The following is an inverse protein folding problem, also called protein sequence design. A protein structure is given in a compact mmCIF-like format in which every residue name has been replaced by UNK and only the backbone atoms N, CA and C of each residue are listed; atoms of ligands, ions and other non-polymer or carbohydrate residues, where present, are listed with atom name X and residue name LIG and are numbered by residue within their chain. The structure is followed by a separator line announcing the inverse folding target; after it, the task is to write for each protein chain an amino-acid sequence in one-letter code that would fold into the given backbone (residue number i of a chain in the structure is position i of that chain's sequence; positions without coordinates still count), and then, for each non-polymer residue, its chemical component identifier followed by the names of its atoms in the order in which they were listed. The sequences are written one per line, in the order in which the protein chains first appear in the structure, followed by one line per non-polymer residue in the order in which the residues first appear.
data_IF_844183099306
#
_entry.id   IF_844183099306
#
_cell.length_a   1.000
_cell.length_b   1.000
_cell.length_c   1.000
_cell.angle_alpha   90.00
_cell.angle_beta   90.00
_cell.angle_gamma   90.00
#
_symmetry.space_group_name_H-M   'P 1'
#
loop_
_entity.id
_entity.type
_entity.pdbx_description
1 polymer ?
#
# COMPACT_ATOMS: atom_id res chain seq x y z
N UNK A 1 -42.82 20.80 -7.23
CA UNK A 1 -41.61 19.87 -7.35
C UNK A 1 -40.45 20.56 -9.08
N UNK A 2 -39.50 21.41 -7.94
CA UNK A 2 -38.93 22.04 -8.48
C UNK A 2 -37.08 21.32 -8.79
N UNK A 3 -37.48 20.89 -9.75
CA UNK A 3 -35.62 20.29 -10.32
C UNK A 3 -34.33 21.23 -10.20
N UNK A 4 -33.51 21.46 -9.55
CA UNK A 4 -32.25 22.57 -9.47
C UNK A 4 -31.61 21.43 -10.83
N UNK A 5 -31.53 22.08 -11.54
CA UNK A 5 -30.52 21.73 -12.98
C UNK A 5 -29.32 22.65 -12.36
N UNK A 6 -28.38 21.67 -11.84
CA UNK A 6 -26.97 22.72 -11.63
C UNK A 6 -26.31 22.40 -13.14
N UNK A 7 -25.28 23.41 -13.69
CA UNK A 7 -25.14 23.25 -14.88
C UNK A 7 -23.94 22.49 -14.97
N UNK A 8 -23.45 22.05 -15.80
CA UNK A 8 -22.18 21.10 -16.06
C UNK A 8 -21.17 21.82 -15.83
N UNK A 9 -20.34 21.61 -15.00
CA UNK A 9 -18.81 22.09 -14.93
C UNK A 9 -18.09 21.74 -16.10
N UNK A 10 -18.50 22.97 -16.78
CA UNK A 10 -17.36 23.16 -18.19
C UNK A 10 -16.01 23.65 -17.72
N UNK A 11 -14.75 22.94 -17.47
CA UNK A 11 -13.80 23.26 -17.06
C UNK A 11 -12.90 23.85 -18.12
N UNK A 12 -12.87 25.33 -18.24
CA UNK A 12 -12.55 26.55 -18.91
C UNK A 12 -11.16 26.49 -18.84
N UNK A 13 -10.60 26.26 -19.96
CA UNK A 13 -9.47 26.30 -20.26
C UNK A 13 -8.82 28.17 -20.10
N UNK A 14 -7.84 28.07 -19.32
CA UNK A 14 -7.38 29.77 -18.83
C UNK A 14 -8.27 30.78 -17.79
N UNK A 15 -7.37 30.51 -17.10
CA UNK A 15 -7.96 32.30 -16.05
C UNK A 15 -8.55 31.57 -14.72
N UNK A 16 -8.22 30.97 -13.91
CA UNK A 16 -7.75 30.76 -12.17
C UNK A 16 -6.66 29.75 -11.89
N UNK A 17 -5.88 31.10 -12.29
CA UNK A 17 -4.74 30.53 -11.08
C UNK A 17 -4.48 30.95 -9.40
N UNK A 18 -5.86 31.71 -9.20
CA UNK A 18 -6.40 31.80 -7.85
C UNK A 18 -7.24 31.32 -7.19
N UNK A 19 -7.89 30.00 -7.86
CA UNK A 19 -8.66 29.43 -6.63
C UNK A 19 -8.45 27.68 -6.13
N UNK A 20 -8.16 27.16 -4.83
CA UNK A 20 -8.04 26.37 -4.31
C UNK A 20 -9.40 25.30 -5.55
N UNK A 21 -8.25 23.89 -5.76
CA UNK A 21 -8.76 22.91 -6.58
C UNK A 21 -8.52 21.79 -5.56
N UNK A 22 -9.40 20.83 -4.75
CA UNK A 22 -9.36 20.09 -3.73
C UNK A 22 -9.79 18.35 -4.89
N UNK A 23 -9.17 17.66 -4.10
CA UNK A 23 -9.65 16.22 -4.68
C UNK A 23 -9.37 15.54 -3.36
N UNK A 24 -10.71 14.67 -3.39
CA UNK A 24 -10.26 13.26 -1.98
C UNK A 24 -10.67 12.34 -2.86
N UNK A 25 -9.82 10.95 -2.58
CA UNK A 25 -10.57 9.49 -3.45
C UNK A 25 -10.89 8.72 -1.69
N UNK A 26 -11.34 7.72 -1.61
CA UNK A 26 -11.84 6.34 -1.32
C UNK A 26 -11.51 5.24 -1.85
N UNK A 27 -10.43 4.78 -1.62
CA UNK A 27 -10.25 3.39 -2.22
C UNK A 27 -10.18 2.04 -1.65
N UNK A 28 -10.04 1.19 -2.05
CA UNK A 28 -10.10 -0.42 -2.06
C UNK A 28 -9.00 -0.50 -2.73
N UNK A 29 -7.32 -1.64 -1.99
CA UNK A 29 -6.54 -1.37 -2.16
C UNK A 29 -6.06 -3.15 -2.05
N UNK A 30 -5.74 -4.31 -2.61
CA UNK A 30 -6.25 -5.26 -2.40
C UNK A 30 -4.65 -6.18 -2.95
N UNK A 31 -3.96 -5.89 -2.49
CA UNK A 31 -2.27 -6.33 -2.31
C UNK A 31 -1.73 -8.10 -1.87
N UNK A 32 -0.91 -8.18 -3.10
CA UNK A 32 -0.73 -9.10 -2.31
C UNK A 32 0.53 -9.11 -1.70
N UNK A 33 0.88 -9.25 -0.26
CA UNK A 33 2.23 -9.42 0.15
C UNK A 33 3.35 -10.23 -0.30
N UNK A 34 4.15 -9.60 -0.23
CA UNK A 34 5.63 -10.42 -0.65
C UNK A 34 6.66 -9.73 0.09
N UNK A 35 7.43 -10.83 0.79
CA UNK A 35 9.05 -10.37 1.67
C UNK A 35 10.06 -11.37 1.82
N UNK A 36 11.06 -10.92 1.89
CA UNK A 36 12.42 -11.70 2.07
C UNK A 36 12.48 -11.73 3.52
N UNK A 37 12.90 -12.75 4.60
CA UNK A 37 13.81 -12.45 5.70
C UNK A 37 15.36 -13.10 5.54
N UNK A 38 16.14 -12.17 6.00
CA UNK A 38 17.19 -12.73 6.30
C UNK A 38 17.45 -13.97 7.52
N UNK A 39 16.62 -14.61 7.78
CA UNK A 39 16.85 -15.66 8.94
C UNK A 39 16.28 -17.11 8.31
N UNK A 40 16.63 -17.99 8.76
CA UNK A 40 18.47 -18.20 9.61
C UNK A 40 19.21 -17.86 8.19
N UNK A 41 20.05 -17.28 9.06
CA UNK A 41 21.77 -16.76 8.20
C UNK A 41 22.26 -17.67 6.89
N UNK A 42 22.17 -19.41 7.60
CA UNK A 42 22.83 -20.22 6.44
C UNK A 42 22.35 -20.80 5.54
N UNK A 43 20.68 -20.45 5.39
CA UNK A 43 20.42 -21.51 4.41
C UNK A 43 19.60 -20.73 2.74
N UNK A 44 20.07 -19.12 2.96
CA UNK A 44 19.60 -18.39 1.73
C UNK A 44 17.99 -17.50 2.10
N UNK A 45 17.50 -16.65 1.63
CA UNK A 45 16.69 -15.66 1.86
C UNK A 45 14.94 -16.75 2.03
N UNK A 46 14.52 -16.95 2.18
CA UNK A 46 13.21 -17.60 2.76
C UNK A 46 12.12 -16.53 2.31
N UNK A 47 11.32 -16.59 0.80
CA UNK A 47 10.26 -16.35 0.69
C UNK A 47 8.94 -15.96 1.74
N UNK A 48 8.51 -15.22 1.81
CA UNK A 48 7.36 -14.70 2.66
C UNK A 48 6.29 -14.43 1.18
N UNK A 49 5.39 -15.36 0.67
CA UNK A 49 3.84 -14.63 0.41
C UNK A 49 2.20 -14.93 0.96
N UNK A 50 1.99 -13.63 1.55
CA UNK A 50 1.08 -14.02 1.54
C UNK A 50 -0.15 -13.06 0.41
N UNK A 51 -1.24 -14.34 0.05
CA UNK A 51 -2.02 -13.99 -0.81
C UNK A 51 -3.36 -12.82 -0.89
N UNK A 52 -3.97 -12.17 -1.45
CA UNK A 52 -5.41 -11.29 -2.05
C UNK A 52 -6.62 -11.93 -0.53
N UNK A 53 -6.55 -13.34 -1.09
CA UNK A 53 -7.72 -13.91 -0.35
C UNK A 53 -7.43 -14.12 0.29
N UNK A 54 -6.36 -14.42 1.53
CA UNK A 54 -5.92 -14.70 3.04
C UNK A 54 -5.82 -13.02 3.76
N UNK A 55 -5.90 -12.32 2.90
CA UNK A 55 -5.91 -10.84 3.59
C UNK A 55 -7.47 -10.24 3.61
N UNK A 56 -8.21 -11.00 2.73
CA UNK A 56 -9.76 -10.47 2.38
C UNK A 56 -10.15 -11.36 3.53
N UNK A 57 -9.81 -12.33 4.22
CA UNK A 57 -10.51 -13.58 4.74
C UNK A 57 -10.49 -13.21 6.00
N UNK A 58 -9.01 -12.08 5.90
CA UNK A 58 -8.80 -11.82 7.50
C UNK A 58 -8.84 -10.69 8.04
N UNK A 59 -9.45 -9.49 7.39
CA UNK A 59 -9.50 -8.14 7.50
C UNK A 59 -10.60 -7.71 8.31
N UNK A 60 -10.12 -7.20 9.50
CA UNK A 60 -10.89 -6.44 10.09
C UNK A 60 -11.42 -5.88 10.30
N UNK A 61 -9.96 -4.04 10.06
CA UNK A 61 -10.34 -3.38 9.54
C UNK A 61 -9.13 -2.17 8.79
N UNK A 62 -9.92 -1.44 7.95
CA UNK A 62 -9.19 -1.02 6.53
C UNK A 62 -9.88 0.15 6.04
N UNK A 63 -8.52 1.60 6.10
CA UNK A 63 -9.27 2.30 5.58
C UNK A 63 -7.68 2.95 4.92
N UNK A 64 -8.59 3.34 3.26
CA UNK A 64 -7.59 3.57 2.35
C UNK A 64 -8.30 5.37 1.82
N UNK A 65 -7.40 6.07 1.54
CA UNK A 65 -7.85 7.39 1.03
C UNK A 65 -6.66 8.17 0.66
N UNK A 66 -7.03 8.99 -0.41
CA UNK A 66 -5.82 10.03 -0.47
C UNK A 66 -6.90 11.52 -0.71
N UNK A 67 -5.81 12.59 -0.09
CA UNK A 67 -6.34 13.91 -0.41
C UNK A 67 -5.10 15.00 -1.13
N UNK A 68 -5.60 15.64 -1.92
CA UNK A 68 -5.10 16.65 -2.96
C UNK A 68 -5.60 18.19 -2.37
N UNK A 69 -4.74 19.19 -2.37
CA UNK A 69 -5.29 20.51 -2.92
C UNK A 69 -4.72 21.08 -3.40
N UNK A 70 -4.67 22.24 -4.12
CA UNK A 70 -3.59 22.87 -5.42
C UNK A 70 -4.34 24.06 -5.32
N UNK A 71 -3.26 25.14 -5.63
CA UNK A 71 -3.70 26.88 -5.89
C UNK A 71 -2.79 26.74 -7.04
N UNK A 72 -2.76 26.87 -8.43
CA UNK A 72 -2.00 27.10 -9.54
C UNK A 72 -1.51 26.19 -9.69
N UNK A 73 0.02 26.26 -9.72
CA UNK A 73 0.93 25.27 -10.27
C UNK A 73 1.35 24.44 -8.72
N UNK A 74 1.01 24.76 -7.88
CA UNK A 74 1.36 24.86 -6.13
C UNK A 74 0.72 23.95 -5.58
N UNK A 75 0.45 22.58 -4.67
CA UNK A 75 0.07 21.47 -4.37
C UNK A 75 0.62 20.76 -3.47
N UNK A 76 -0.48 20.33 -2.43
CA UNK A 76 0.11 19.09 -0.97
C UNK A 76 -0.94 18.21 -1.57
N UNK A 77 -0.68 16.12 -1.98
CA UNK A 77 -0.55 15.34 -1.77
C UNK A 77 -0.59 14.44 -0.61
N UNK A 78 -1.51 13.90 -0.08
CA UNK A 78 -1.29 12.88 1.04
C UNK A 78 -2.32 11.48 0.44
N UNK A 79 -1.67 11.23 0.93
CA UNK A 79 -2.41 9.08 1.03
C UNK A 79 -2.00 8.29 1.80
N UNK A 80 -3.11 7.72 2.52
CA UNK A 80 -2.99 6.88 3.99
C UNK A 80 -3.55 5.39 3.39
N UNK A 81 -3.24 4.38 3.79
CA UNK A 81 -3.41 3.17 4.03
C UNK A 81 -3.36 2.55 5.31
N UNK A 82 -4.38 2.50 5.90
CA UNK A 82 -4.33 1.48 7.35
C UNK A 82 -4.72 -0.06 7.00
N UNK A 83 -4.17 -1.07 7.38
CA UNK A 83 -4.82 -2.13 7.53
C UNK A 83 -4.76 -2.85 9.27
N UNK A 84 -5.63 -3.44 9.14
CA UNK A 84 -5.79 -4.16 10.52
C UNK A 84 -6.03 -5.66 9.96
N UNK A 85 -5.14 -6.84 10.33
CA UNK A 85 -5.37 -8.50 9.74
C UNK A 85 -5.01 -8.80 11.35
N UNK A 86 -6.15 -9.64 11.38
CA UNK A 86 -6.28 -10.32 12.52
C UNK A 86 -6.02 -11.55 12.12
N UNK A 87 -5.86 -12.56 12.81
CA UNK A 87 -6.22 -14.18 13.32
C UNK A 87 -5.83 -15.05 11.87
N UNK A 88 -4.78 -14.36 10.99
CA UNK A 88 -4.81 -15.47 9.67
C UNK A 88 -3.93 -16.71 10.55
N UNK A 89 -4.23 -18.11 10.45
CA UNK A 89 -4.67 -19.46 10.92
C UNK A 89 -3.60 -20.02 9.76
N UNK A 90 -2.64 -19.58 9.87
CA UNK A 90 -1.43 -20.72 8.46
C UNK A 90 -1.18 -21.96 9.21
N UNK A 91 -1.43 -23.36 8.58
CA UNK A 91 -1.69 -24.49 9.01
C UNK A 91 -0.29 -24.77 8.15
N UNK A 92 1.32 -24.63 8.45
CA UNK A 92 2.41 -25.01 7.63
C UNK A 92 2.81 -26.33 8.39
N UNK A 93 2.39 -27.35 6.97
CA UNK A 93 3.11 -28.75 7.48
C UNK A 93 4.58 -28.68 7.52
N UNK A 94 4.94 -27.66 7.07
CA UNK A 94 6.38 -27.79 7.08
C UNK A 94 7.29 -26.65 7.73
N UNK A 95 6.82 -26.65 9.25
CA UNK A 95 7.43 -25.88 10.24
C UNK A 95 8.54 -26.71 10.49
N UNK A 96 10.32 -25.62 10.49
CA UNK A 96 11.31 -25.92 10.79
C UNK A 96 11.65 -25.46 11.99
N UNK A 97 12.15 -25.78 13.01
CA UNK A 97 12.24 -25.24 14.66
C UNK A 97 14.06 -25.73 14.70
N UNK A 98 14.60 -24.53 14.29
CA UNK A 98 16.49 -24.71 14.80
C UNK A 98 16.63 -25.85 13.48
N UNK A 99 16.39 -25.35 12.49
CA UNK A 99 16.55 -26.29 11.25
C UNK A 99 16.35 -28.20 11.43
N UNK A 100 15.49 -28.40 11.94
CA UNK A 100 15.08 -29.91 12.22
C UNK A 100 13.59 -29.65 11.64
N UNK A 101 13.18 -30.55 11.26
CA UNK A 101 11.88 -30.74 10.66
C UNK A 101 10.88 -31.23 11.90
N UNK A 102 9.59 -30.64 12.23
CA UNK A 102 8.66 -31.55 13.55
C UNK A 102 8.73 -33.15 12.86
N UNK A 103 8.20 -33.88 14.05
CA UNK A 103 7.90 -35.08 13.85
C UNK A 103 6.09 -35.05 13.28
N UNK A 104 6.16 -36.22 12.71
CA UNK A 104 5.23 -36.19 11.82
C UNK A 104 3.69 -36.32 12.80
N UNK A 105 3.40 -36.67 14.39
CA UNK A 105 2.81 -36.09 14.90
C UNK A 105 2.46 -35.50 15.63
N UNK A 106 3.59 -34.00 15.45
CA UNK A 106 3.16 -32.70 15.79
C UNK A 106 2.36 -31.66 15.01
N UNK A 107 1.74 -31.03 15.86
CA UNK A 107 0.87 -29.85 14.95
C UNK A 107 0.89 -28.98 15.35
N UNK A 108 1.82 -27.62 14.80
CA UNK A 108 1.76 -26.64 15.02
C UNK A 108 0.64 -25.64 14.29
N UNK A 109 0.16 -24.62 14.95
CA UNK A 109 -0.47 -23.27 15.00
C UNK A 109 0.01 -22.37 15.22
N UNK A 110 0.28 -22.14 14.30
CA UNK A 110 0.46 -19.86 13.75
C UNK A 110 -0.37 -19.17 13.87
N UNK A 111 -0.15 -18.37 14.32
CA UNK A 111 -1.02 -17.06 13.90
C UNK A 111 -0.34 -16.04 13.83
N UNK A 112 -0.41 -15.41 12.78
CA UNK A 112 -0.34 -14.16 12.47
C UNK A 112 -1.50 -12.89 12.51
N UNK A 113 -0.93 -11.85 13.04
CA UNK A 113 -1.26 -10.70 12.91
C UNK A 113 -0.86 -9.26 12.57
N UNK A 114 -1.40 -8.52 11.78
CA UNK A 114 -1.02 -7.76 11.19
C UNK A 114 -1.33 -6.39 11.08
N UNK A 115 -0.65 -5.66 11.46
CA UNK A 115 -1.18 -3.88 11.63
C UNK A 115 -0.29 -3.06 11.22
N UNK A 116 -0.65 -2.18 10.50
CA UNK A 116 0.28 -1.23 9.47
C UNK A 116 -0.50 0.14 8.99
N UNK A 117 0.18 0.87 9.47
CA UNK A 117 0.43 2.24 8.49
C UNK A 117 1.30 2.69 7.30
N UNK A 118 0.73 2.86 5.70
CA UNK A 118 1.22 3.35 4.95
C UNK A 118 1.18 5.15 4.63
N UNK A 119 1.52 5.94 5.21
CA UNK A 119 1.35 7.43 4.79
C UNK A 119 2.77 7.65 3.86
N UNK A 120 1.67 8.76 3.00
CA UNK A 120 2.76 9.57 2.28
C UNK A 120 2.38 11.15 2.32
N UNK A 121 3.12 11.90 2.63
CA UNK A 121 2.56 13.22 2.40
C UNK A 121 3.79 13.83 1.57
N UNK A 122 3.59 14.61 0.56
CA UNK A 122 4.01 15.42 -0.52
C UNK A 122 3.77 16.86 -0.82
N UNK A 123 4.65 17.77 -1.18
CA UNK A 123 4.60 18.62 -1.68
C UNK A 123 4.20 18.33 -3.86
N UNK A 124 3.26 19.07 -4.12
CA UNK A 124 3.88 19.13 -5.59
C UNK A 124 3.75 20.66 -6.03
N UNK A 125 4.18 20.07 -7.63
CA UNK A 125 4.44 20.96 -8.39
C UNK A 125 4.02 20.82 -9.75
N UNK A 126 2.70 21.40 -10.04
CA UNK A 126 2.73 20.88 -12.09
C UNK A 126 3.59 21.87 -13.08
N UNK A 127 4.47 21.16 -13.31
CA UNK A 127 4.77 22.14 -14.55
C UNK A 127 4.29 21.82 -16.05
N UNK A 128 3.33 21.12 -16.50
CA UNK A 128 2.90 21.17 -17.54
C UNK A 128 1.33 20.92 -16.94
N UNK A 129 0.19 21.06 -18.12
CA UNK A 129 -1.41 21.40 -17.94
C UNK A 129 -2.14 22.00 -18.81
N UNK A 130 -2.34 20.45 -19.54
CA UNK A 130 -3.11 20.82 -21.00
C UNK A 130 -4.48 19.94 -20.83
N UNK A 131 -5.16 20.49 -21.91
CA UNK A 131 -6.41 19.77 -21.66
C UNK A 131 -6.45 18.22 -22.00
N UNK A 132 -5.48 17.67 -22.70
CA UNK A 132 -4.69 16.25 -22.86
C UNK A 132 -3.92 15.66 -21.54
N UNK A 133 -3.68 16.62 -20.92
CA UNK A 133 -2.73 15.77 -19.54
C UNK A 133 -2.13 16.89 -18.70
N UNK A 134 -1.59 16.66 -17.84
CA UNK A 134 -1.16 17.17 -16.62
C UNK A 134 -0.20 15.99 -16.10
N UNK A 135 1.08 17.05 -15.72
CA UNK A 135 1.96 16.25 -15.12
C UNK A 135 2.63 17.09 -13.79
N UNK A 136 2.49 16.23 -12.25
CA UNK A 136 3.09 16.64 -11.39
C UNK A 136 4.41 16.24 -10.62
N UNK A 137 5.02 16.89 -10.70
CA UNK A 137 6.38 16.75 -9.64
C UNK A 137 6.11 16.67 -8.52
N UNK A 138 6.61 15.99 -7.68
CA UNK A 138 6.68 15.89 -6.35
C UNK A 138 7.79 15.56 -5.41
N UNK A 139 7.59 15.90 -3.75
CA UNK A 139 9.24 15.40 -3.35
C UNK A 139 8.43 15.86 -1.75
N UNK A 140 8.49 14.37 -0.95
CA UNK A 140 7.97 14.54 0.36
C UNK A 140 8.43 13.32 1.11
N UNK A 141 7.47 13.03 1.80
CA UNK A 141 7.88 11.84 2.91
C UNK A 141 7.18 10.29 2.46
N UNK A 142 7.95 9.23 3.17
CA UNK A 142 6.74 8.32 2.94
C UNK A 142 6.77 7.81 4.52
N UNK A 143 5.80 7.37 5.45
CA UNK A 143 6.04 6.50 6.49
C UNK A 143 5.64 5.64 6.12
N UNK A 144 6.00 4.22 6.81
CA UNK A 144 5.62 2.95 7.05
C UNK A 144 5.87 2.87 8.52
N UNK A 145 4.61 2.18 9.27
CA UNK A 145 4.85 1.02 10.68
C UNK A 145 4.05 0.39 9.98
N UNK A 146 4.81 -0.78 10.50
CA UNK A 146 4.38 -2.15 10.72
C UNK A 146 4.28 -2.61 11.42
N UNK A 147 3.44 -3.10 12.54
CA UNK A 147 3.51 -4.22 13.66
C UNK A 147 3.42 -5.59 13.40
N UNK A 148 4.27 -6.52 12.94
CA UNK A 148 3.86 -8.05 12.62
C UNK A 148 4.05 -8.50 14.24
N UNK A 149 2.88 -9.54 14.28
CA UNK A 149 2.88 -10.32 15.56
C UNK A 149 2.67 -11.77 15.11
N UNK A 150 3.64 -12.90 15.79
CA UNK A 150 3.72 -14.32 15.53
C UNK A 150 3.27 -14.69 16.84
N UNK A 151 2.26 -15.66 16.88
CA UNK A 151 1.98 -16.45 17.81
C UNK A 151 2.21 -18.20 17.34
N UNK A 152 3.04 -18.77 18.19
CA UNK A 152 2.87 -20.27 17.74
C UNK A 152 2.40 -21.06 18.95
N UNK A 153 1.71 -22.36 18.77
CA UNK A 153 1.72 -23.38 19.35
C UNK A 153 1.92 -24.51 19.53
N UNK A 154 2.77 -25.22 20.15
CA UNK A 154 2.89 -26.54 19.38
C UNK A 154 2.69 -28.20 20.26
N UNK A 155 1.63 -29.13 19.18
CA UNK A 155 0.51 -29.41 19.96
C UNK A 155 0.91 -30.85 19.68
N UNK A 156 1.66 -31.99 20.66
CA UNK A 156 2.16 -33.18 19.74
C UNK A 156 2.84 -33.82 20.95
N UNK A 157 3.42 -35.67 21.22
CA UNK A 157 4.11 -35.46 22.06
C UNK A 157 5.75 -35.70 20.79
N UNK A 158 6.50 -35.17 21.63
CA UNK A 158 8.05 -34.75 20.79
C UNK A 158 9.08 -35.85 21.31
N UNK A 159 8.99 -36.71 21.56
CA UNK A 159 9.49 -38.10 21.90
C UNK A 159 10.76 -37.15 23.22
N UNK A 160 11.84 -37.47 23.00
CA UNK A 160 13.07 -37.12 23.98
C UNK A 160 13.78 -35.40 23.45
N UNK A 161 13.48 -35.10 22.72
CA UNK A 161 13.08 -33.79 22.58
C UNK A 161 12.92 -32.86 23.43
N UNK A 162 13.72 -32.21 24.15
CA UNK A 162 12.86 -30.66 24.53
C UNK A 162 13.13 -29.85 24.36
N UNK A 163 11.35 -29.17 23.63
CA UNK A 163 11.44 -28.38 22.63
C UNK A 163 11.76 -26.68 23.15
N UNK A 164 12.31 -26.17 23.07
CA UNK A 164 12.12 -24.92 23.41
C UNK A 164 10.85 -24.28 23.48
N UNK A 165 10.08 -23.83 24.43
CA UNK A 165 8.69 -23.53 24.36
C UNK A 165 8.03 -24.42 23.65
N UNK A 166 7.19 -25.08 24.20
CA UNK A 166 5.70 -25.10 23.28
C UNK A 166 5.22 -24.34 22.74
N UNK A 167 4.39 -23.15 23.33
CA UNK A 167 4.69 -21.50 22.86
C UNK A 167 5.00 -20.18 22.81
N UNK A 168 4.73 -19.31 22.18
CA UNK A 168 5.23 -18.18 22.17
C UNK A 168 5.17 -17.23 21.47
N UNK A 169 5.14 -16.26 21.58
CA UNK A 169 4.48 -14.87 20.90
C UNK A 169 5.81 -13.74 20.40
N UNK A 170 6.55 -13.64 19.19
CA UNK A 170 7.50 -12.63 19.02
C UNK A 170 6.22 -11.54 18.29
N UNK A 171 7.04 -10.20 19.01
CA UNK A 171 6.22 -8.74 17.88
C UNK A 171 7.43 -8.16 17.44
N UNK A 172 7.67 -7.62 16.30
CA UNK A 172 8.87 -6.85 15.65
C UNK A 172 7.94 -5.84 15.02
N UNK A 173 7.82 -4.88 15.34
CA UNK A 173 7.26 -3.39 15.02
C UNK A 173 8.81 -2.45 14.83
N UNK A 174 8.42 -1.65 13.82
CA UNK A 174 9.48 -0.57 13.33
C UNK A 174 8.79 0.63 12.55
N UNK A 175 8.59 2.04 12.45
CA UNK A 175 8.54 2.70 12.27
C UNK A 175 9.24 3.16 10.96
N UNK A 176 9.41 3.31 9.73
CA UNK A 176 10.38 3.84 8.92
C UNK A 176 9.99 5.14 8.29
N UNK A 177 10.87 6.17 8.01
CA UNK A 177 10.65 7.27 7.37
C UNK A 177 11.50 7.55 6.43
N UNK A 178 10.95 7.53 5.13
CA UNK A 178 11.79 7.96 3.74
C UNK A 178 11.28 9.45 2.79
N UNK A 179 12.42 10.09 2.36
CA UNK A 179 12.01 10.70 1.70
C UNK A 179 11.84 10.51 0.14
N UNK A 180 10.88 10.40 -0.07
CA UNK A 180 10.44 10.53 -1.82
C UNK A 180 10.65 11.58 -2.58
N UNK A 181 10.44 11.40 -3.87
CA UNK A 181 10.63 12.23 -5.27
C UNK A 181 10.09 11.63 -6.39
N UNK A 182 9.06 12.30 -7.03
CA UNK A 182 8.28 11.29 -7.59
C UNK A 182 7.48 12.24 -9.44
N UNK A 183 6.49 11.74 -9.81
CA UNK A 183 5.81 12.48 -10.42
C UNK A 183 4.63 11.72 -10.53
N UNK A 184 3.25 12.32 -10.82
CA UNK A 184 1.96 11.58 -11.14
C UNK A 184 1.34 12.70 -12.11
N UNK A 185 0.24 12.10 -12.45
CA UNK A 185 -0.58 12.44 -13.64
C UNK A 185 -1.98 12.06 -13.89
N UNK A 186 -2.35 12.50 -14.88
CA UNK A 186 -3.92 12.10 -15.93
C UNK A 186 -3.14 12.33 -17.27
N UNK A 187 -4.24 11.46 -18.16
CA UNK A 187 -3.64 11.59 -19.88
C UNK A 187 -5.47 11.10 -19.99
N UNK A 188 -6.08 12.54 -20.73
CA UNK A 188 -7.68 12.08 -20.88
C UNK A 188 -7.10 11.49 -22.62
N UNK A 189 -8.43 10.03 -22.30
CA UNK A 189 -8.02 9.39 -23.31
C UNK A 189 -9.27 9.69 -24.12
N UNK A 190 -10.06 10.37 -24.10
CA UNK A 190 -11.29 10.73 -25.06
C UNK A 190 -11.31 12.34 -25.02
N UNK A 191 -11.84 12.68 -25.99
CA UNK A 191 -12.22 14.25 -26.36
C UNK A 191 -12.49 15.06 -25.13
N UNK A 192 -13.64 14.36 -24.72
CA UNK A 192 -14.52 15.08 -23.67
C UNK A 192 -13.83 14.99 -22.14
N UNK A 193 -12.92 14.56 -21.85
CA UNK A 193 -12.25 13.91 -20.80
C UNK A 193 -13.17 13.33 -19.60
N UNK A 194 -13.97 12.30 -20.86
CA UNK A 194 -14.60 11.19 -19.56
C UNK A 194 -14.20 10.16 -19.41
N UNK A 195 -12.95 9.52 -20.15
CA UNK A 195 -12.07 8.71 -20.60
C UNK A 195 -10.92 8.71 -19.97
N UNK A 196 -10.46 8.25 -18.98
CA UNK A 196 -9.00 8.98 -18.84
C UNK A 196 -7.36 8.45 -18.39
N UNK A 197 -6.46 8.09 -18.52
CA UNK A 197 -5.49 7.04 -17.91
C UNK A 197 -5.01 8.13 -16.84
N UNK A 198 -4.44 7.65 -15.59
CA UNK A 198 -3.78 7.73 -14.61
C UNK A 198 -2.41 6.93 -14.21
N UNK A 199 -1.19 8.35 -13.96
CA UNK A 199 0.03 7.41 -13.50
C UNK A 199 0.23 7.84 -12.47
N UNK A 200 1.24 7.34 -11.34
CA UNK A 200 2.13 8.10 -10.41
C UNK A 200 3.31 6.76 -10.31
N UNK A 201 4.72 7.94 -9.79
CA UNK A 201 5.70 7.03 -9.63
C UNK A 201 6.49 7.49 -8.73
N UNK A 202 6.82 7.15 -7.76
CA UNK A 202 8.65 7.89 -6.64
C UNK A 202 9.25 6.62 -6.66
N UNK A 203 10.39 7.47 -6.07
CA UNK A 203 11.80 6.80 -5.21
C UNK A 203 12.18 7.05 -3.97
N UNK A 204 12.64 6.55 -3.07
CA UNK A 204 13.12 7.40 -2.20
C UNK A 204 14.16 6.66 -1.15
N UNK A 205 14.38 7.45 -0.34
CA UNK A 205 14.98 6.56 0.62
C UNK A 205 15.14 7.23 2.15
N UNK A 206 16.22 6.80 3.30
CA UNK A 206 15.94 7.04 4.70
C UNK A 206 16.75 6.04 5.54
N UNK A 207 15.11 5.68 6.36
CA UNK A 207 15.07 4.42 6.99
C UNK A 207 15.41 3.45 6.23
N UNK A 208 14.61 3.19 5.33
CA UNK A 208 14.87 2.14 4.00
C UNK A 208 16.13 2.32 3.37
N UNK A 209 16.88 1.64 2.92
CA UNK A 209 17.98 1.52 1.84
C UNK A 209 17.06 2.38 0.63
N UNK A 210 16.10 1.71 0.26
CA UNK A 210 15.31 2.25 -0.91
C UNK A 210 14.19 2.11 -0.71
N UNK A 211 12.88 2.83 -1.41
CA UNK A 211 11.39 2.56 -1.15
C UNK A 211 11.07 3.00 -2.71
N UNK A 212 9.96 2.60 -3.19
CA UNK A 212 9.73 3.01 -4.52
C UNK A 212 7.95 2.57 -4.79
N UNK A 213 7.43 3.12 -5.41
CA UNK A 213 5.95 3.36 -5.84
C UNK A 213 5.60 3.23 -7.32
N UNK A 214 4.99 2.54 -8.04
CA UNK A 214 4.74 2.65 -9.29
C UNK A 214 2.70 2.10 -9.15
N UNK A 215 2.09 3.24 -9.98
CA UNK A 215 0.71 3.06 -10.26
C UNK A 215 0.37 3.66 -11.92
N UNK A 216 -0.86 2.80 -12.67
CA UNK A 216 -1.03 3.28 -13.23
C UNK A 216 -2.52 2.06 -13.23
N UNK A 217 -3.34 3.20 -14.10
CA UNK A 217 -4.97 3.18 -14.53
C UNK A 217 -5.46 3.86 -14.97
N UNK A 218 -6.84 3.38 -15.49
CA UNK A 218 -8.01 4.15 -16.03
C UNK A 218 -8.54 4.73 -15.02
N UNK A 219 -9.38 5.36 -15.83
CA UNK A 219 -10.93 6.17 -14.84
C UNK A 219 -12.06 6.80 -16.07
N UNK A 220 -13.10 6.83 -15.54
CA UNK A 220 -14.37 7.23 -15.80
C UNK A 220 -14.69 8.54 -15.24
N UNK A 221 -14.91 9.52 -15.83
CA UNK A 221 -15.60 11.00 -14.98
C UNK A 221 -17.04 11.05 -15.30
N UNK A 222 -17.37 10.84 -14.35
CA UNK A 222 -19.21 10.99 -14.72
C UNK A 222 -19.76 12.13 -13.44
N UNK A 223 -20.66 12.64 -13.76
CA UNK A 223 -21.06 14.39 -13.14
C UNK A 223 -21.21 14.12 -12.03
N UNK A 224 -21.10 13.50 -11.14
CA UNK A 224 -20.88 13.09 -9.89
C UNK A 224 -19.85 12.33 -8.82
N UNK A 225 -18.74 12.63 -9.78
CA UNK A 225 -17.48 12.47 -9.72
C UNK A 225 -16.66 11.13 -10.33
N UNK A 226 -15.24 10.61 -10.13
CA UNK A 226 -14.53 9.76 -11.07
C UNK A 226 -14.50 8.07 -10.27
N UNK A 227 -14.53 7.07 -10.84
CA UNK A 227 -14.55 5.72 -11.04
C UNK A 227 -12.88 5.70 -11.61
N UNK A 228 -12.39 5.14 -10.73
CA UNK A 228 -10.86 4.54 -11.09
C UNK A 228 -10.56 3.44 -10.71
N UNK A 229 -9.66 2.36 -11.64
CA UNK A 229 -9.34 1.06 -11.70
C UNK A 229 -7.82 0.87 -11.93
N UNK A 230 -7.04 0.78 -10.91
CA UNK A 230 -5.61 1.15 -11.05
C UNK A 230 -4.58 -0.16 -10.90
N UNK A 231 -3.33 -0.73 -11.03
CA UNK A 231 -2.65 -1.63 -10.48
C UNK A 231 -1.57 -0.55 -9.92
N UNK A 232 -1.29 -1.02 -8.74
CA UNK A 232 -0.31 -0.21 -7.64
C UNK A 232 0.64 -1.32 -7.21
N UNK A 233 1.76 -0.94 -7.37
CA UNK A 233 3.15 -1.09 -6.83
C UNK A 233 3.78 -0.86 -5.56
N UNK A 234 4.01 -0.99 -4.98
CA UNK A 234 5.31 -0.47 -3.14
C UNK A 234 6.20 -1.37 -2.96
N UNK A 235 7.34 -1.28 -3.39
CA UNK A 235 8.46 -1.48 -2.68
C UNK A 235 9.59 -1.13 -1.69
N UNK A 236 9.82 -2.07 -0.76
CA UNK A 236 11.14 -1.56 0.58
C UNK A 236 12.13 -2.59 0.50
N UNK A 237 12.97 -1.78 0.06
CA UNK A 237 14.87 -2.69 0.50
C UNK A 237 14.71 -2.05 2.36
N UNK A 238 15.06 -3.07 2.77
CA UNK A 238 15.31 -2.33 4.23
C UNK A 238 16.62 -2.46 4.31
N UNK A 239 17.37 -1.72 5.15
CA UNK A 239 19.31 -1.68 5.79
C UNK A 239 18.88 -3.50 6.14
N UNK A 240 20.84 -3.75 5.82
CA UNK A 240 21.03 -5.36 6.17
C UNK A 240 20.95 -5.19 7.62
N UNK A 241 20.58 -4.37 8.61
CA UNK A 241 20.22 -4.47 10.33
C UNK A 241 19.06 -5.73 10.49
N UNK A 242 18.49 -5.25 9.77
CA UNK A 242 16.78 -5.40 10.06
C UNK A 242 16.06 -6.38 9.35
N UNK A 243 15.67 -7.52 10.48
CA UNK A 243 15.41 -8.93 10.13
C UNK A 243 14.56 -9.40 8.86
N UNK A 244 13.61 -7.98 8.10
CA UNK A 244 12.89 -8.40 6.95
C UNK A 244 14.13 -7.29 6.20
N UNK A 245 14.41 -8.10 5.00
CA UNK A 245 15.48 -7.35 3.86
C UNK A 245 14.35 -6.85 2.51
N UNK A 246 13.42 -7.54 2.26
CA UNK A 246 12.42 -6.98 1.34
C UNK A 246 10.80 -7.29 1.73
N UNK A 247 10.14 -6.19 1.29
CA UNK A 247 9.03 -5.69 1.28
C UNK A 247 8.37 -5.32 0.08
N UNK A 248 7.31 -6.41 -0.34
CA UNK A 248 6.66 -5.55 -1.75
C UNK A 248 5.06 -5.77 -1.48
N UNK A 249 4.21 -5.07 -1.81
CA UNK A 249 2.79 -4.81 -1.71
C UNK A 249 2.71 -4.73 -3.18
N UNK A 250 1.27 -5.54 -4.31
CA UNK A 250 1.38 -5.52 -5.46
C UNK A 250 0.04 -6.13 -5.82
N UNK A 251 -0.86 -4.96 -6.48
CA UNK A 251 -2.43 -5.76 -6.62
C UNK A 251 -3.56 -4.75 -7.15
N UNK A 252 -4.28 -4.77 -7.50
CA UNK A 252 -5.55 -3.72 -8.11
C UNK A 252 -5.51 -3.16 -6.89
N UNK A 253 -6.30 -2.36 -7.49
CA UNK A 253 -7.15 -0.50 -7.09
C UNK A 253 -8.43 -0.09 -7.45
N UNK A 254 -9.39 -0.11 -6.85
CA UNK A 254 -10.74 0.75 -7.01
C UNK A 254 -10.75 1.79 -6.01
N UNK A 255 -10.90 2.76 -7.18
CA UNK A 255 -11.39 3.86 -5.99
C UNK A 255 -12.53 5.09 -6.34
N UNK A 256 -13.43 5.36 -6.00
CA UNK A 256 -14.03 6.53 -6.10
C UNK A 256 -13.13 8.02 -5.38
N UNK A 257 -13.34 8.79 -6.55
CA UNK A 257 -12.69 10.41 -6.33
C UNK A 257 -14.03 11.48 -6.42
N UNK A 258 -13.62 12.52 -5.53
CA UNK A 258 -14.57 13.80 -5.54
C UNK A 258 -13.50 15.16 -5.70
N UNK A 259 -13.75 15.55 -6.72
CA UNK A 259 -13.26 17.08 -7.20
C UNK A 259 -14.09 18.18 -6.85
N UNK A 260 -13.31 19.26 -6.00
CA UNK A 260 -14.39 20.28 -5.91
C UNK A 260 -13.43 21.80 -5.96
#
# INVERSE_FOLDING_TARGET
MFGLILPPAAVAAGGQADSWEFAAALYLYLPTLGGATNYPPEDGSDSISIDTATILDNLKLTFMGSFQARKGTWGVFTDLVYIDLGNTRTLSRGFEIGGQGLPADVTAHAEFDLKGWLWTLAATYRPVSSEQYSVDVLAGTRMLDITPKLSWQLAGNIGSISPPDRSGTRESGGTNWDLIAGLKGRVNLSANGTWFALYYFDVGTGNSRFTGQAMGGAGYAFQWGELLAAWRYIGYQMKSSDTLERLNFSGPLVAYQFRW
#
